data_IF_454515457964
#
_entry.id   IF_454515457964
#
_cell.length_a   1.000
_cell.length_b   1.000
_cell.length_c   1.000
_cell.angle_alpha   90.00
_cell.angle_beta   90.00
_cell.angle_gamma   90.00
#
_symmetry.space_group_name_H-M   'P 1'
#
loop_
_entity.id
_entity.type
_entity.pdbx_description
1 polymer ?
#
# COMPACT_ATOMS: atom_id res chain seq x y z
N UNK A 1 31.91 18.17 -8.36
CA UNK A 1 31.79 16.53 -8.34
C UNK A 1 30.56 16.55 -8.95
N UNK A 2 30.66 15.54 -10.09
CA UNK A 2 29.58 15.19 -10.93
C UNK A 2 28.16 14.29 -10.71
N UNK A 3 26.78 15.06 -10.35
CA UNK A 3 25.84 14.04 -10.31
C UNK A 3 25.15 13.96 -11.91
N UNK A 4 25.68 12.90 -12.48
CA UNK A 4 25.03 11.78 -13.42
C UNK A 4 24.31 11.32 -12.85
N UNK A 5 22.70 11.82 -11.39
CA UNK A 5 21.84 11.08 -11.60
C UNK A 5 21.42 10.45 -13.12
N UNK A 6 21.63 8.86 -13.29
CA UNK A 6 21.07 8.23 -13.76
C UNK A 6 19.21 8.57 -13.83
N UNK A 7 18.39 9.66 -14.11
CA UNK A 7 16.97 10.23 -14.01
C UNK A 7 16.44 8.48 -14.45
N UNK A 8 16.13 7.52 -14.57
CA UNK A 8 15.58 6.31 -15.06
C UNK A 8 14.17 7.35 -14.66
N UNK A 9 13.07 7.87 -15.88
CA UNK A 9 12.10 8.24 -16.05
C UNK A 9 10.80 7.46 -15.00
N UNK A 10 9.99 8.32 -14.38
CA UNK A 10 9.11 7.57 -13.33
C UNK A 10 8.01 6.29 -14.55
N UNK A 11 8.12 6.56 -15.52
CA UNK A 11 6.85 5.76 -16.49
C UNK A 11 7.96 4.26 -16.68
N UNK A 12 9.18 4.01 -16.85
CA UNK A 12 10.30 3.23 -16.63
C UNK A 12 10.22 2.46 -16.07
N UNK A 13 10.31 2.70 -14.74
CA UNK A 13 10.35 2.04 -13.10
C UNK A 13 9.10 1.86 -12.89
N UNK A 14 7.93 2.34 -13.18
CA UNK A 14 6.47 1.76 -13.32
C UNK A 14 5.90 0.43 -14.42
N UNK A 15 6.75 1.00 -15.83
CA UNK A 15 6.87 -0.20 -16.36
C UNK A 15 7.36 -1.73 -16.23
N UNK A 16 8.85 -1.59 -15.92
CA UNK A 16 9.46 -2.61 -15.03
C UNK A 16 8.64 -3.11 -13.92
N UNK A 17 7.76 -2.66 -12.87
CA UNK A 17 6.98 -3.08 -11.98
C UNK A 17 6.40 -3.81 -12.63
N UNK A 18 5.69 -3.40 -13.33
CA UNK A 18 4.47 -4.17 -14.39
C UNK A 18 4.84 -5.41 -14.51
N UNK A 19 5.97 -5.95 -15.59
CA UNK A 19 6.42 -6.99 -15.78
C UNK A 19 7.61 -8.00 -15.34
N UNK A 20 7.79 -7.00 -14.16
CA UNK A 20 8.64 -7.91 -13.05
C UNK A 20 7.84 -9.30 -12.27
N UNK A 21 8.38 -10.50 -12.80
CA UNK A 21 7.44 -11.72 -12.11
C UNK A 21 8.24 -12.45 -10.81
N UNK A 22 9.59 -11.94 -10.55
CA UNK A 22 10.25 -12.50 -9.62
C UNK A 22 10.62 -12.00 -8.14
N UNK A 23 10.74 -11.86 -7.48
CA UNK A 23 10.95 -10.92 -5.91
C UNK A 23 12.46 -10.13 -6.56
N UNK A 24 13.69 -10.77 -6.78
CA UNK A 24 14.87 -10.23 -7.07
C UNK A 24 14.62 -8.80 -8.19
N UNK A 25 13.91 -9.09 -8.95
CA UNK A 25 13.61 -7.60 -9.85
C UNK A 25 13.20 -6.82 -8.63
N UNK A 26 12.03 -6.94 -8.33
CA UNK A 26 11.34 -5.71 -7.61
C UNK A 26 12.15 -5.41 -6.15
N UNK A 27 13.51 -6.11 -6.14
CA UNK A 27 14.06 -5.67 -4.99
C UNK A 27 15.20 -4.83 -5.29
N UNK A 28 15.64 -5.40 -6.64
CA UNK A 28 16.49 -4.08 -7.17
C UNK A 28 15.94 -2.77 -7.56
N UNK A 29 14.79 -2.70 -8.05
CA UNK A 29 14.10 -1.53 -8.28
C UNK A 29 13.80 -0.95 -6.97
N UNK A 30 13.54 -1.44 -5.79
CA UNK A 30 13.08 -0.74 -4.98
C UNK A 30 14.74 -0.02 -4.05
N UNK A 31 15.70 -1.23 -4.44
CA UNK A 31 16.96 -0.52 -3.99
C UNK A 31 16.98 0.81 -4.93
N UNK A 32 16.92 0.49 -6.03
CA UNK A 32 17.49 2.03 -6.97
C UNK A 32 15.99 3.09 -6.34
N UNK A 33 15.13 3.05 -6.17
CA UNK A 33 13.99 3.84 -5.65
C UNK A 33 14.61 4.42 -4.48
N UNK A 34 15.17 3.58 -3.89
CA UNK A 34 15.59 4.44 -2.06
C UNK A 34 17.21 5.15 -2.93
N UNK A 35 17.86 4.86 -3.24
CA UNK A 35 19.00 5.19 -3.70
C UNK A 35 19.06 6.57 -4.86
N UNK A 36 18.22 6.69 -5.18
CA UNK A 36 17.86 8.04 -6.01
C UNK A 36 16.96 8.96 -5.31
N UNK A 37 16.15 8.86 -4.54
CA UNK A 37 15.59 9.35 -3.68
C UNK A 37 13.83 9.69 -4.12
N UNK A 38 13.47 8.63 -4.86
CA UNK A 38 11.91 8.83 -5.65
C UNK A 38 10.83 8.23 -4.29
N UNK A 39 11.09 7.39 -3.45
CA UNK A 39 10.11 6.79 -1.95
C UNK A 39 10.01 8.32 -1.38
N UNK A 40 10.95 9.44 -1.48
CA UNK A 40 10.21 10.07 -0.37
C UNK A 40 8.96 11.15 -0.30
N UNK A 41 8.02 10.79 -1.32
CA UNK A 41 7.30 11.66 -1.23
C UNK A 41 5.54 10.57 -1.34
N UNK A 42 5.56 9.71 -1.04
CA UNK A 42 4.68 8.66 -0.83
C UNK A 42 4.23 8.42 -2.40
N UNK A 43 4.86 8.50 -3.07
CA UNK A 43 4.68 8.26 -4.47
C UNK A 43 3.93 7.19 -5.54
N UNK A 44 3.56 7.51 -6.54
CA UNK A 44 3.31 6.81 -7.62
C UNK A 44 3.91 5.16 -7.09
N UNK A 45 5.16 5.28 -7.48
CA UNK A 45 6.58 4.53 -7.64
C UNK A 45 5.88 3.39 -6.51
N UNK A 46 5.58 3.71 -5.12
CA UNK A 46 5.41 2.97 -4.11
C UNK A 46 4.28 2.14 -4.05
N UNK A 47 3.45 3.15 -4.23
CA UNK A 47 2.04 1.78 -4.08
C UNK A 47 2.08 1.00 -5.38
N UNK A 48 3.13 1.21 -6.74
CA UNK A 48 3.41 0.21 -7.58
C UNK A 48 3.75 -0.82 -7.11
N UNK A 49 5.10 -0.43 -6.17
CA UNK A 49 6.50 -0.97 -5.53
C UNK A 49 5.07 -2.25 -4.99
N UNK A 50 4.15 -1.72 -3.81
CA UNK A 50 3.63 -2.52 -3.08
C UNK A 50 2.50 -3.51 -3.81
N UNK A 51 1.97 -2.99 -4.80
CA UNK A 51 1.11 -3.86 -5.60
C UNK A 51 1.79 -4.95 -6.24
N UNK A 52 3.26 -4.66 -6.96
CA UNK A 52 3.82 -5.89 -7.46
C UNK A 52 3.98 -6.65 -6.70
N UNK A 53 4.16 -6.29 -5.56
CA UNK A 53 4.46 -7.88 -4.50
C UNK A 53 3.50 -8.36 -3.86
N UNK A 54 2.39 -7.65 -4.16
CA UNK A 54 1.08 -8.86 -3.99
C UNK A 54 0.86 -9.58 -4.84
N UNK A 55 1.65 -9.05 -5.87
CA UNK A 55 1.10 -10.39 -7.63
C UNK A 55 1.83 -11.68 -7.58
N UNK A 56 3.25 -11.11 -6.92
CA UNK A 56 3.73 -12.41 -6.93
C UNK A 56 3.81 -12.66 -5.84
N UNK A 57 2.77 -12.83 -4.45
CA UNK A 57 2.66 -13.31 -3.36
C UNK A 57 3.53 -13.27 -2.40
N UNK A 58 4.37 -11.84 -2.25
CA UNK A 58 5.21 -11.47 -1.56
C UNK A 58 4.56 -10.48 -0.54
N UNK A 59 3.97 -10.95 0.11
CA UNK A 59 3.15 -10.18 1.29
C UNK A 59 4.09 -9.43 2.14
N UNK A 60 4.83 -10.03 2.96
CA UNK A 60 5.76 -9.64 3.99
C UNK A 60 6.87 -8.61 3.32
N UNK A 61 7.82 -8.82 1.74
CA UNK A 61 8.03 -7.82 1.57
C UNK A 61 7.44 -6.36 1.52
N UNK A 62 5.88 -6.51 0.56
CA UNK A 62 5.00 -5.53 0.47
C UNK A 62 4.92 -4.49 2.13
N UNK A 63 5.16 -5.60 2.89
CA UNK A 63 4.86 -4.77 4.46
C UNK A 63 6.08 -3.99 4.60
N UNK A 64 7.37 -4.48 3.92
CA UNK A 64 8.58 -3.90 4.48
C UNK A 64 8.43 -2.68 3.37
N UNK A 65 8.32 -2.60 2.45
CA UNK A 65 8.06 -1.40 1.77
C UNK A 65 7.05 -0.32 1.65
N UNK A 66 5.88 -0.78 2.55
CA UNK A 66 4.70 0.11 3.59
C UNK A 66 6.29 0.84 4.55
N UNK A 67 6.49 0.04 5.69
CA UNK A 67 7.20 0.72 6.62
C UNK A 67 8.07 1.37 6.70
N UNK A 68 8.98 1.39 5.58
CA UNK A 68 10.48 2.27 4.93
C UNK A 68 10.07 3.63 4.22
N UNK A 69 8.26 3.55 4.59
CA UNK A 69 8.26 4.97 3.62
C UNK A 69 7.88 6.15 5.06
N UNK A 70 8.61 7.17 4.70
CA UNK A 70 8.98 8.26 5.70
C UNK A 70 7.14 9.13 5.60
N UNK A 71 6.47 9.10 4.76
CA UNK A 71 5.08 9.23 4.56
C UNK A 71 4.30 8.74 4.03
N UNK A 72 3.03 8.31 4.25
CA UNK A 72 2.05 7.23 3.82
C UNK A 72 0.84 7.71 3.48
N UNK A 73 0.96 8.25 2.08
CA UNK A 73 -0.54 8.33 1.33
C UNK A 73 -1.55 7.41 1.85
N UNK A 74 -3.07 7.73 1.44
CA UNK A 74 -3.94 6.81 0.90
C UNK A 74 -3.94 5.94 -0.08
N UNK A 75 -3.65 6.06 -1.11
CA UNK A 75 -3.03 5.17 -2.22
C UNK A 75 -2.10 4.15 -1.79
N UNK A 76 -1.39 4.56 -1.41
CA UNK A 76 -0.10 3.17 -0.52
C UNK A 76 -0.88 2.93 0.28
N UNK A 77 -1.77 2.80 1.55
CA UNK A 77 -1.84 2.32 2.50
C UNK A 77 -3.66 1.40 1.45
N UNK A 78 -4.11 1.64 0.77
CA UNK A 78 -5.57 0.76 0.18
C UNK A 78 -4.52 -0.20 -0.64
N UNK A 79 -3.35 -0.13 -1.25
CA UNK A 79 -2.72 -0.84 -2.40
C UNK A 79 -2.38 -1.62 -1.01
N UNK A 80 -1.82 -1.34 -0.13
CA UNK A 80 -1.40 -2.55 1.16
C UNK A 80 -2.52 -3.48 1.77
N UNK A 81 -3.77 -2.56 1.35
CA UNK A 81 -4.88 -3.35 2.27
C UNK A 81 -5.26 -4.41 0.75
N UNK A 82 -5.48 -3.97 0.06
CA UNK A 82 -5.91 -4.90 -1.35
C UNK A 82 -4.66 -6.13 -1.05
N UNK A 83 -3.22 -5.80 -1.29
CA UNK A 83 -2.21 -7.17 -0.62
C UNK A 83 -2.99 -8.14 0.78
N UNK A 84 -3.39 -7.73 1.05
CA UNK A 84 -3.70 -8.09 2.60
C UNK A 84 -4.96 -8.82 2.76
N UNK A 85 -6.12 -8.44 1.48
CA UNK A 85 -7.31 -8.67 1.36
C UNK A 85 -7.45 -10.07 0.48
N UNK A 86 -6.05 -9.97 -0.31
CA UNK A 86 -5.78 -11.04 -1.62
C UNK A 86 -5.06 -12.27 -0.91
N UNK A 87 -4.31 -11.57 0.11
CA UNK A 87 -3.78 -12.96 0.96
C UNK A 87 -5.03 -13.85 1.94
N UNK A 88 -6.21 -13.22 2.54
CA UNK A 88 -7.05 -13.61 2.86
C UNK A 88 -6.89 -13.05 4.22
N UNK A 89 -6.12 -12.28 4.50
CA UNK A 89 -5.41 -12.11 6.53
C UNK A 89 -6.71 -10.71 6.69
N UNK A 90 -8.01 -10.52 7.39
CA UNK A 90 -8.53 -9.89 7.55
C UNK A 90 -8.28 -9.11 8.29
N UNK A 91 -7.77 -9.75 9.71
CA UNK A 91 -6.73 -8.98 10.86
C UNK A 91 -6.41 -7.87 10.36
N UNK A 92 -4.87 -8.59 9.48
CA UNK A 92 -4.14 -7.27 8.72
C UNK A 92 -4.88 -6.55 8.23
N UNK A 93 -5.80 -6.68 7.26
CA UNK A 93 -6.26 -5.27 6.95
C UNK A 93 -6.86 -4.30 8.03
N UNK A 94 -7.61 -4.82 9.32
CA UNK A 94 -8.03 -3.88 10.62
C UNK A 94 -7.01 -3.25 11.46
N UNK A 95 -6.58 -3.94 11.02
CA UNK A 95 -5.29 -3.39 12.13
C UNK A 95 -4.38 -1.92 11.23
N UNK A 96 -4.43 -2.41 9.76
CA UNK A 96 -3.85 -1.38 8.77
C UNK A 96 -4.69 -0.53 8.83
N UNK A 97 -5.85 -0.37 8.79
CA UNK A 97 -6.84 0.37 9.16
C UNK A 97 -7.07 1.16 10.38
N UNK A 98 -6.67 1.02 11.80
CA UNK A 98 -6.34 1.14 12.38
C UNK A 98 -5.03 2.37 12.56
N UNK A 99 -3.66 1.55 11.63
CA UNK A 99 -3.03 2.62 11.58
C UNK A 99 -2.88 3.38 11.06
N UNK A 100 -3.74 3.36 10.11
CA UNK A 100 -3.78 4.82 8.55
C UNK A 100 -4.57 5.67 9.65
N UNK A 101 -5.30 5.42 10.61
CA UNK A 101 -6.55 6.28 11.26
C UNK A 101 -5.51 6.98 12.79
N UNK A 102 -4.58 6.06 13.21
CA UNK A 102 -3.49 6.82 14.23
C UNK A 102 -2.86 7.79 13.37
N UNK A 103 -2.23 7.45 12.28
CA UNK A 103 -1.80 8.29 11.59
C UNK A 103 -2.00 9.50 10.53
N UNK A 104 -3.32 9.55 10.72
CA UNK A 104 -4.45 10.71 10.65
C UNK A 104 -4.28 10.93 8.87
N UNK A 105 -4.41 9.25 8.53
CA UNK A 105 -4.41 9.27 7.01
C UNK A 105 -5.86 9.68 6.79
N UNK A 106 -6.46 9.79 6.23
CA UNK A 106 -7.90 10.27 5.44
C UNK A 106 -8.67 8.88 4.92
N UNK A 107 -9.77 7.57 5.58
CA UNK A 107 -10.02 6.96 4.74
C UNK A 107 -10.48 7.22 3.56
N UNK A 108 -10.49 6.59 2.07
CA UNK A 108 -11.80 6.60 1.26
C UNK A 108 -12.75 5.88 1.18
N UNK A 109 -13.26 6.06 -0.15
CA UNK A 109 -14.56 5.28 -0.19
C UNK A 109 -13.80 3.50 -0.36
N UNK A 110 -12.59 3.15 -1.10
CA UNK A 110 -12.27 1.98 -0.82
C UNK A 110 -11.86 1.60 -0.25
N UNK A 111 -10.72 2.23 0.83
CA UNK A 111 -10.47 1.85 2.84
C UNK A 111 -12.14 1.16 3.04
N UNK A 112 -13.01 1.74 3.20
CA UNK A 112 -13.76 1.72 3.86
C UNK A 112 -14.41 0.04 3.34
N UNK A 113 -14.90 0.26 2.26
CA UNK A 113 -15.26 -1.26 1.42
C UNK A 113 -14.38 -2.41 1.98
N UNK A 114 -12.99 -2.10 1.67
CA UNK A 114 -12.31 -2.89 2.12
C UNK A 114 -12.05 -3.20 3.56
N UNK A 115 -12.48 -2.89 4.54
CA UNK A 115 -12.84 -2.59 5.96
C UNK A 115 -13.40 -3.24 6.36
N UNK A 116 -14.65 -3.06 6.13
CA UNK A 116 -16.22 -3.44 6.24
C UNK A 116 -16.16 -5.17 5.79
N UNK A 117 -15.25 -5.55 4.60
CA UNK A 117 -15.15 -6.61 4.43
C UNK A 117 -14.39 -7.86 5.47
N UNK A 118 -13.49 -6.97 5.35
CA UNK A 118 -12.82 -7.48 6.57
C UNK A 118 -13.52 -8.04 8.01
N UNK A 119 -13.92 -6.90 8.47
CA UNK A 119 -15.04 -7.29 9.57
C UNK A 119 -15.94 -8.01 9.33
N UNK A 120 -16.96 -8.48 8.08
CA UNK A 120 -17.33 -9.39 7.85
C UNK A 120 -16.85 -10.75 7.49
N UNK A 121 -15.45 -11.00 7.18
CA UNK A 121 -14.65 -11.85 7.51
C UNK A 121 -14.23 -12.35 8.55
N UNK A 122 -13.92 -11.41 9.28
CA UNK A 122 -13.49 -11.72 10.99
C UNK A 122 -14.14 -11.89 11.70
N UNK A 123 -16.02 -12.03 11.41
CA UNK A 123 -16.93 -11.72 12.36
C UNK A 123 -16.57 -10.75 13.50
N UNK A 124 -16.27 -9.49 13.42
CA UNK A 124 -15.64 -7.79 13.89
C UNK A 124 -17.20 -7.30 13.97
N UNK A 125 -18.05 -7.83 14.56
CA UNK A 125 -19.12 -6.76 13.89
C UNK A 125 -19.37 -5.49 14.65
N UNK A 126 -18.78 -5.25 15.87
CA UNK A 126 -18.88 -3.84 16.42
C UNK A 126 -17.70 -3.11 15.33
N UNK A 127 -17.03 -3.16 15.29
CA UNK A 127 -15.81 -2.73 14.26
C UNK A 127 -16.55 -2.75 12.85
N UNK A 128 -17.09 -3.39 12.62
CA UNK A 128 -17.69 -3.31 10.99
C UNK A 128 -18.60 -2.00 11.82
N UNK A 129 -19.91 -1.97 12.64
CA UNK A 129 -20.36 -0.82 12.37
C UNK A 129 -20.14 0.36 12.72
N UNK A 130 -18.48 0.42 13.67
CA UNK A 130 -18.30 1.72 13.89
C UNK A 130 -17.66 2.36 12.52
N UNK A 131 -16.87 1.72 11.60
CA UNK A 131 -16.47 1.71 10.55
C UNK A 131 -17.70 2.07 9.72
N UNK A 132 -18.78 1.73 9.01
CA UNK A 132 -19.88 2.27 8.54
C UNK A 132 -20.71 3.54 8.86
N UNK A 133 -20.50 3.23 9.98
CA UNK A 133 -21.24 5.20 10.80
C UNK A 133 -20.05 6.22 10.55
N UNK A 134 -18.90 5.88 10.16
CA UNK A 134 -17.76 6.89 9.80
C UNK A 134 -18.04 7.10 8.27
N UNK A 135 -18.00 5.73 7.61
CA UNK A 135 -18.36 5.68 5.89
C UNK A 135 -19.48 6.59 5.49
N UNK A 136 -20.74 6.56 6.42
CA UNK A 136 -21.99 7.03 5.80
C UNK A 136 -21.79 8.54 6.24
N UNK A 137 -21.29 8.86 7.12
CA UNK A 137 -20.77 10.62 7.33
C UNK A 137 -20.07 11.20 6.21
N UNK A 138 -19.61 10.46 5.07
CA UNK A 138 -19.07 11.22 3.71
C UNK A 138 -20.06 10.65 2.86
N UNK A 139 -20.89 10.06 2.71
CA UNK A 139 -21.89 9.74 1.17
C UNK A 139 -22.59 10.91 1.69
N UNK A 140 -23.36 11.28 2.41
CA UNK A 140 -24.39 12.26 3.51
C UNK A 140 -24.00 14.06 2.90
#
# INVERSE_FOLDING_TARGET
MLQHRTLLCPNRIKFLLSVSKFKRHITQIHAFVITTGNLLNGSSISRDLIASCGLIGEISYARKVLDELPQRSVSVYNSMIVVYSRGNNPDEVLRLYDQMIAEKVQPDSSTFTMTIKACLSGMALEKGEAVWLKASGIWV
#
